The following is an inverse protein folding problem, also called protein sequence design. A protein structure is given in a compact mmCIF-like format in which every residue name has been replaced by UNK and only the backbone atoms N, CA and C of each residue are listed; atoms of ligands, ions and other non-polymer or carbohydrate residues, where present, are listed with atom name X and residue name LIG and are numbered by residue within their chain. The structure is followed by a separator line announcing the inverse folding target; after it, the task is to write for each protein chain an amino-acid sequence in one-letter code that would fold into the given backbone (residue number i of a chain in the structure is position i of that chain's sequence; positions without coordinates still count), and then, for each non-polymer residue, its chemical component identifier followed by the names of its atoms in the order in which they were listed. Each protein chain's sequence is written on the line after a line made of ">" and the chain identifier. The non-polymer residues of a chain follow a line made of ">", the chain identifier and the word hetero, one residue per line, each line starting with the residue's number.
data_IF_593013554019
#
_entry.id   IF_593013554019
#
_cell.length_a   1.000
_cell.length_b   1.000
_cell.length_c   1.000
_cell.angle_alpha   90.00
_cell.angle_beta   90.00
_cell.angle_gamma   90.00
#
_symmetry.space_group_name_H-M   'P 1'
#
loop_
_entity.id
_entity.type
_entity.pdbx_description
1 polymer ?
#
# COMPACT_ATOMS: atom_id res chain seq x y z
N UNK A 1 -27.58 -9.75 -9.30
CA UNK A 1 -27.03 -10.80 -9.41
C UNK A 1 -26.82 -11.67 -8.51
N UNK A 2 -27.45 -13.43 -8.63
CA UNK A 2 -27.31 -14.03 -7.47
C UNK A 2 -26.29 -14.46 -7.04
N UNK A 3 -26.41 -14.87 -5.85
CA UNK A 3 -25.29 -15.12 -4.68
C UNK A 3 -24.82 -16.47 -5.38
N UNK A 4 -25.48 -17.36 -5.73
CA UNK A 4 -24.83 -18.40 -6.59
C UNK A 4 -23.58 -18.66 -7.71
N UNK A 5 -23.37 -17.23 -8.58
CA UNK A 5 -22.71 -16.92 -9.11
C UNK A 5 -21.35 -16.40 -9.36
N UNK A 6 -21.08 -15.65 -7.62
CA UNK A 6 -19.78 -15.54 -6.89
C UNK A 6 -18.37 -16.52 -6.69
N UNK A 7 -17.68 -15.52 -6.93
CA UNK A 7 -16.20 -16.68 -6.42
C UNK A 7 -16.53 -16.62 -5.43
N UNK A 8 -15.40 -17.81 -4.25
CA UNK A 8 -15.66 -18.10 -3.19
C UNK A 8 -14.69 -16.83 -2.35
N UNK A 9 -13.67 -15.96 -3.12
CA UNK A 9 -13.29 -14.76 -2.22
C UNK A 9 -14.22 -13.74 -2.39
N UNK A 10 -15.21 -13.41 -3.18
CA UNK A 10 -16.39 -12.55 -3.22
C UNK A 10 -17.19 -13.19 -1.94
N UNK A 11 -17.60 -14.30 -1.78
CA UNK A 11 -18.42 -14.77 -0.54
C UNK A 11 -17.37 -14.33 0.89
N UNK A 12 -16.37 -14.91 0.87
CA UNK A 12 -15.89 -14.67 1.77
C UNK A 12 -15.62 -12.96 2.07
N UNK A 13 -15.44 -12.06 1.55
CA UNK A 13 -15.11 -10.46 1.28
C UNK A 13 -16.79 -10.08 2.41
N UNK A 14 -17.93 -10.53 1.70
CA UNK A 14 -19.54 -10.37 1.44
C UNK A 14 -19.41 -10.54 3.10
N UNK A 15 -19.42 -11.69 3.57
CA UNK A 15 -19.20 -12.24 4.81
C UNK A 15 -18.40 -11.60 6.10
N UNK A 16 -17.33 -10.92 5.14
CA UNK A 16 -16.30 -10.77 6.64
C UNK A 16 -16.69 -9.10 6.49
N UNK A 17 -17.21 -8.14 5.23
CA UNK A 17 -17.96 -6.97 5.11
C UNK A 17 -19.00 -7.12 6.01
N UNK A 18 -19.95 -7.99 6.04
CA UNK A 18 -21.25 -7.42 6.79
C UNK A 18 -20.93 -7.75 8.06
N UNK A 19 -19.82 -8.71 8.80
CA UNK A 19 -19.20 -9.06 10.11
C UNK A 19 -18.97 -7.74 10.86
N UNK A 20 -17.60 -7.00 9.91
CA UNK A 20 -17.49 -5.56 10.20
C UNK A 20 -18.17 -4.89 9.62
N UNK A 21 -19.32 -4.76 9.60
CA UNK A 21 -19.80 -3.03 8.77
C UNK A 21 -19.99 -2.25 9.67
N UNK A 22 -19.47 -1.79 11.01
CA UNK A 22 -19.29 -0.71 12.15
C UNK A 22 -17.84 -0.33 11.29
N UNK A 23 -17.18 -1.03 10.65
CA UNK A 23 -15.76 -0.63 10.10
C UNK A 23 -16.23 0.91 8.79
N UNK A 24 -16.99 -0.10 8.43
CA UNK A 24 -17.48 0.97 6.87
C UNK A 24 -17.57 2.69 7.25
N UNK A 25 -17.87 3.37 8.30
CA UNK A 25 -17.82 4.44 9.03
C UNK A 25 -16.19 5.09 9.16
N UNK A 26 -15.55 4.39 9.53
CA UNK A 26 -14.15 4.32 9.73
C UNK A 26 -13.31 4.61 8.44
N UNK A 27 -13.89 4.62 7.35
CA UNK A 27 -12.97 4.43 5.80
C UNK A 27 -12.80 6.26 5.80
N UNK A 28 -13.77 7.17 6.38
CA UNK A 28 -13.19 8.40 6.42
C UNK A 28 -12.09 8.65 6.91
N UNK A 29 -11.39 7.81 7.72
CA UNK A 29 -10.12 8.00 8.44
C UNK A 29 -8.64 7.19 8.02
N UNK A 30 -9.48 6.43 6.89
CA UNK A 30 -8.39 5.19 6.33
C UNK A 30 -7.17 5.68 5.99
N UNK A 31 -7.06 6.96 5.78
CA UNK A 31 -5.23 7.31 5.47
C UNK A 31 -4.68 7.33 6.81
N UNK A 32 -5.37 8.23 7.49
CA UNK A 32 -4.27 8.43 9.00
C UNK A 32 -4.10 6.83 9.44
N UNK A 33 -4.99 6.12 9.96
CA UNK A 33 -5.41 5.05 10.42
C UNK A 33 -3.98 3.99 9.80
N UNK A 34 -4.10 4.07 8.12
CA UNK A 34 -3.11 3.25 7.71
C UNK A 34 -1.49 3.96 7.95
N UNK A 35 -1.61 5.31 7.90
CA UNK A 35 -0.03 5.72 8.41
C UNK A 35 0.09 4.92 9.35
N UNK A 36 -0.66 5.49 10.46
CA UNK A 36 0.31 4.74 11.42
C UNK A 36 0.48 3.49 11.76
N UNK A 37 -0.61 2.26 11.29
CA UNK A 37 -0.06 1.27 11.00
C UNK A 37 1.02 0.71 10.17
N UNK A 38 1.43 1.48 9.12
CA UNK A 38 2.24 0.79 7.74
C UNK A 38 3.90 1.73 8.22
N UNK A 39 3.61 2.82 8.96
CA UNK A 39 4.90 3.54 9.75
C UNK A 39 5.46 3.04 11.02
N UNK A 40 4.64 1.65 11.58
CA UNK A 40 4.68 1.44 12.81
C UNK A 40 4.80 2.62 13.92
N UNK A 41 3.68 3.88 13.41
CA UNK A 41 4.14 5.06 15.12
C UNK A 41 3.51 4.52 15.91
N UNK A 42 4.60 5.19 16.73
CA UNK A 42 4.89 5.19 18.24
C UNK A 42 3.34 6.15 18.89
N UNK A 43 2.47 4.76 19.69
CA UNK A 43 1.25 5.94 19.97
C UNK A 43 1.16 5.95 21.56
N UNK A 44 0.34 6.56 22.46
CA UNK A 44 0.41 6.41 23.59
C UNK A 44 -1.25 5.48 23.49
N UNK A 45 -1.30 4.58 24.40
CA UNK A 45 -3.11 3.68 24.51
C UNK A 45 -3.79 4.44 24.89
N UNK A 46 -4.06 5.74 25.52
CA UNK A 46 -4.98 7.08 25.87
C UNK A 46 -5.31 7.97 24.84
N UNK A 47 -4.46 8.26 23.71
CA UNK A 47 -4.28 9.08 22.74
C UNK A 47 -5.38 8.99 21.28
N UNK A 48 -5.83 10.09 21.08
CA UNK A 48 -6.58 9.66 19.86
C UNK A 48 -5.00 9.46 18.99
N UNK A 49 -5.75 8.79 17.39
CA UNK A 49 -4.63 8.54 16.69
C UNK A 49 -4.25 9.71 15.95
N UNK A 50 -2.92 9.90 15.52
CA UNK A 50 -2.83 11.38 15.12
C UNK A 50 -3.64 11.52 13.68
N UNK A 51 -4.18 12.99 13.16
CA UNK A 51 -5.49 13.09 12.18
C UNK A 51 -6.89 12.16 12.34
N UNK A 52 -7.20 11.77 13.58
CA UNK A 52 -8.74 11.31 13.47
C UNK A 52 -8.86 11.47 15.42
N UNK A 53 -10.45 11.30 15.21
CA UNK A 53 -10.80 11.80 16.69
C UNK A 53 -11.21 10.43 17.27
N UNK A 54 -10.53 9.24 17.28
CA UNK A 54 -10.59 7.91 17.42
C UNK A 54 -9.57 7.66 18.12
N UNK A 55 -10.03 6.95 19.14
CA UNK A 55 -9.11 6.51 20.22
C UNK A 55 -8.93 5.02 19.74
N UNK A 56 -7.39 4.54 20.14
CA UNK A 56 -6.58 3.29 20.18
C UNK A 56 -7.61 1.95 20.59
N UNK A 57 -8.36 2.36 21.52
CA UNK A 57 -8.98 1.25 22.12
C UNK A 57 -10.55 0.87 21.68
N UNK A 58 -11.00 2.03 20.97
CA UNK A 58 -12.56 2.22 19.70
C UNK A 58 -11.81 1.31 18.95
N UNK A 59 -10.88 1.59 18.27
CA UNK A 59 -10.70 1.12 16.88
C UNK A 59 -10.15 -0.66 17.00
N UNK A 60 -9.02 -1.29 18.41
CA UNK A 60 -9.06 -2.59 19.27
C UNK A 60 -9.96 -3.21 19.42
N UNK A 61 -11.06 -2.14 19.64
CA UNK A 61 -12.06 -3.30 20.67
C UNK A 61 -12.88 -4.28 19.05
N UNK A 62 -13.45 -3.82 17.88
CA UNK A 62 -13.18 -4.13 16.49
C UNK A 62 -12.84 -5.49 16.19
N UNK A 63 -11.65 -5.87 16.84
CA UNK A 63 -10.89 -7.28 16.33
C UNK A 63 -10.17 -7.00 15.66
N UNK A 64 -10.03 -5.76 14.57
CA UNK A 64 -9.11 -6.01 13.46
C UNK A 64 -7.95 -5.72 13.63
N UNK A 65 -7.96 -4.41 14.28
CA UNK A 65 -6.32 -3.52 14.65
C UNK A 65 -6.02 -3.67 16.24
N UNK A 66 -4.95 -4.30 16.29
CA UNK A 66 -4.54 -4.45 17.32
C UNK A 66 -3.48 -3.57 17.89
N UNK A 67 -3.54 -2.83 18.92
CA UNK A 67 -2.69 -1.95 19.50
C UNK A 67 -1.32 -3.50 20.14
N UNK A 68 -0.23 -3.07 19.81
CA UNK A 68 0.86 -4.07 20.22
C UNK A 68 2.07 -2.74 20.87
N UNK A 69 2.16 -3.25 22.48
CA UNK A 69 3.14 -2.23 23.20
C UNK A 69 4.52 -2.72 23.23
N UNK A 70 5.10 -2.12 23.44
CA UNK A 70 6.95 -2.06 23.28
C UNK A 70 6.97 -3.03 24.08
N UNK A 71 6.97 -2.66 25.15
CA UNK A 71 6.55 -3.29 26.63
C UNK A 71 5.54 -3.23 27.35
N UNK A 72 5.25 -5.18 28.19
CA UNK A 72 4.02 -5.12 28.84
C UNK A 72 3.88 -3.64 30.30
N UNK A 73 4.81 -3.06 30.33
CA UNK A 73 4.44 -1.81 31.17
C UNK A 73 4.42 -0.79 30.53
N UNK A 74 4.66 -0.21 29.02
CA UNK A 74 4.65 0.70 28.30
C UNK A 74 2.95 1.03 28.09
N UNK A 75 3.00 2.28 28.20
CA UNK A 75 1.23 2.53 27.28
C UNK A 75 1.82 3.13 26.32
N UNK A 76 2.96 3.04 25.60
CA UNK A 76 3.65 3.26 24.14
C UNK A 76 3.25 2.25 23.57
N UNK A 77 3.36 2.21 22.24
CA UNK A 77 2.61 0.67 21.61
C UNK A 77 2.22 1.25 20.00
N UNK A 78 2.29 0.28 18.98
CA UNK A 78 2.07 0.83 17.73
C UNK A 78 0.93 -0.18 17.32
N UNK A 79 -0.05 -0.13 16.27
CA UNK A 79 -0.87 -0.50 15.75
C UNK A 79 -0.51 -1.18 14.61
N UNK A 80 -1.32 -2.38 14.48
CA UNK A 80 -0.90 -4.16 13.70
C UNK A 80 -2.04 -4.52 13.49
N UNK A 81 -2.19 -4.70 12.06
CA UNK A 81 -3.02 -5.39 11.61
C UNK A 81 -2.79 -6.66 10.52
N UNK A 82 -3.61 -7.22 10.65
CA UNK A 82 -3.58 -8.44 9.50
C UNK A 82 -3.85 -8.13 8.21
N UNK A 83 -3.42 -8.72 7.26
CA UNK A 83 -3.68 -8.53 5.69
C UNK A 83 -4.89 -8.43 5.34
N UNK A 84 -5.78 -9.46 5.87
CA UNK A 84 -7.24 -9.62 5.06
C UNK A 84 -7.45 -8.25 5.65
N UNK A 85 -7.89 -7.54 6.48
CA UNK A 85 -7.71 -6.15 6.79
C UNK A 85 -7.65 -5.62 6.21
N UNK A 86 -6.62 -5.26 5.69
CA UNK A 86 -6.14 -3.95 4.79
C UNK A 86 -6.98 -4.54 3.37
N UNK A 87 -7.15 -5.72 2.76
CA UNK A 87 -7.99 -6.34 1.87
C UNK A 87 -9.70 -5.52 1.70
N UNK A 88 -10.07 -5.81 3.17
CA UNK A 88 -11.43 -5.14 3.20
C UNK A 88 -11.74 -4.40 3.31
N UNK A 89 -10.41 -2.90 3.73
CA UNK A 89 -10.47 -1.73 3.54
C UNK A 89 -10.47 -1.42 2.33
N UNK A 90 -9.42 -1.95 1.46
CA UNK A 90 -9.38 -1.67 0.38
C UNK A 90 -10.38 -1.47 -0.88
N UNK A 91 -11.17 -3.23 -0.29
CA UNK A 91 -12.43 -3.06 -1.41
C UNK A 91 -13.57 -1.98 -0.72
N UNK A 92 -13.92 -1.79 0.37
CA UNK A 92 -15.00 -0.77 1.04
C UNK A 92 -14.26 0.40 0.71
N UNK A 93 -13.21 1.31 0.34
CA UNK A 93 -13.02 2.56 0.17
C UNK A 93 -12.96 3.03 -1.33
N UNK A 94 -13.23 4.29 -1.92
CA UNK A 94 -13.27 4.46 -2.50
C UNK A 94 -11.74 5.51 -3.30
N UNK A 95 -11.26 5.25 -2.30
CA UNK A 95 -9.25 5.58 -2.30
C UNK A 95 -8.66 5.01 -3.71
N UNK A 96 -8.74 5.53 -4.89
CA UNK A 96 -7.87 4.65 -5.65
C UNK A 96 -6.90 4.32 -5.26
N UNK A 97 -5.90 4.43 -4.58
CA UNK A 97 -4.47 3.87 -3.94
C UNK A 97 -5.09 2.32 -3.72
N UNK A 98 -5.91 2.39 -2.36
CA UNK A 98 -6.47 1.07 -1.69
C UNK A 98 -7.26 -0.04 -3.06
N UNK A 99 -7.78 0.58 -4.22
CA UNK A 99 -8.28 -0.07 -4.42
C UNK A 99 -7.33 -1.08 -5.08
N UNK A 100 -6.16 -0.56 -5.74
CA UNK A 100 -5.14 -1.71 -6.21
C UNK A 100 -4.80 -3.03 -5.20
N UNK A 101 -5.06 -3.01 -3.82
CA UNK A 101 -5.19 -4.27 -3.00
C UNK A 101 -6.24 -5.29 -3.16
N UNK A 102 -6.98 -5.14 -4.05
CA UNK A 102 -8.37 -6.05 -4.08
C UNK A 102 -8.09 -7.52 -3.86
N UNK A 103 -6.36 -7.78 -3.54
CA UNK A 103 -5.96 -9.26 -3.51
C UNK A 103 -6.46 -10.40 -4.54
N UNK A 104 -7.18 -10.31 -5.75
CA UNK A 104 -7.82 -11.11 -6.68
C UNK A 104 -6.57 -11.47 -7.54
N UNK A 105 -5.04 -11.30 -6.94
CA UNK A 105 -3.78 -11.48 -7.78
C UNK A 105 -4.36 -13.34 -7.96
N UNK A 106 -4.82 -14.09 -6.87
CA UNK A 106 -4.86 -15.37 -6.77
C UNK A 106 -5.53 -16.34 -7.94
N UNK A 107 -7.01 -15.51 -8.72
CA UNK A 107 -7.72 -15.90 -9.36
C UNK A 107 -7.48 -15.53 -10.50
N UNK A 108 -6.01 -15.15 -10.85
CA UNK A 108 -5.81 -14.55 -12.15
C UNK A 108 -6.84 -13.46 -13.05
N UNK A 109 -7.65 -13.35 -12.57
CA UNK A 109 -8.57 -12.38 -12.90
C UNK A 109 -8.38 -10.98 -13.30
N UNK A 110 -7.87 -10.27 -12.46
CA UNK A 110 -7.51 -9.09 -12.55
C UNK A 110 -7.03 -8.20 -13.46
N UNK A 111 -6.71 -9.06 -14.66
CA UNK A 111 -6.07 -8.33 -15.57
C UNK A 111 -7.31 -8.40 -16.58
N UNK A 112 -8.88 -8.33 -16.02
CA UNK A 112 -9.93 -8.44 -16.69
C UNK A 112 -10.64 -6.79 -16.45
N UNK A 113 -10.33 -6.68 -14.98
CA UNK A 113 -10.46 -5.11 -14.27
C UNK A 113 -9.77 -4.37 -14.42
N UNK A 114 -8.10 -4.83 -14.40
CA UNK A 114 -7.09 -3.57 -14.63
C UNK A 114 -6.32 -4.41 -15.40
N UNK A 115 -6.20 -3.92 -16.87
CA UNK A 115 -4.86 -4.29 -17.63
C UNK A 115 -3.56 -4.38 -17.22
N UNK A 116 -3.44 -3.80 -16.69
CA UNK A 116 -1.71 -3.08 -15.98
C UNK A 116 -1.20 -4.37 -15.09
N UNK A 117 -1.95 -5.57 -14.60
CA UNK A 117 -1.38 -6.80 -14.34
C UNK A 117 -1.75 -7.75 -15.04
N UNK A 118 -0.49 -8.32 -15.66
CA UNK A 118 -0.38 -9.18 -16.71
C UNK A 118 -0.96 -10.91 -16.77
N UNK A 119 -1.96 -11.60 -17.08
CA UNK A 119 -2.40 -13.03 -17.46
C UNK A 119 -1.40 -13.84 -17.20
N UNK A 120 -1.96 -14.93 -16.46
CA UNK A 120 -1.11 -15.98 -16.19
C UNK A 120 0.53 -15.61 -15.87
N UNK A 121 1.18 -14.55 -15.07
CA UNK A 121 2.14 -14.14 -14.76
C UNK A 121 2.45 -15.38 -13.86
N UNK A 122 4.16 -15.63 -13.85
CA UNK A 122 4.76 -16.32 -12.42
C UNK A 122 4.51 -15.57 -11.26
N UNK A 123 4.77 -16.08 -10.13
CA UNK A 123 4.42 -15.95 -8.37
C UNK A 123 4.87 -14.60 -8.25
N UNK A 124 6.59 -14.40 -8.56
CA UNK A 124 7.46 -13.75 -8.87
C UNK A 124 6.98 -12.33 -9.01
N UNK A 125 6.36 -12.28 -10.34
CA UNK A 125 5.91 -10.73 -10.97
C UNK A 125 4.71 -10.00 -10.33
N UNK A 126 3.57 -10.78 -9.82
CA UNK A 126 2.94 -10.86 -8.87
C UNK A 126 3.28 -10.62 -7.24
N UNK A 127 4.04 -10.66 -6.74
CA UNK A 127 5.10 -10.52 -5.64
C UNK A 127 5.71 -8.95 -6.12
N UNK A 128 6.53 -9.00 -7.55
CA UNK A 128 7.29 -7.35 -7.63
C UNK A 128 5.81 -6.20 -8.00
N UNK A 129 4.89 -6.64 -8.27
CA UNK A 129 3.33 -5.88 -8.07
C UNK A 129 3.16 -5.11 -7.06
N UNK A 130 3.29 -6.58 -5.96
CA UNK A 130 2.98 -5.84 -4.44
C UNK A 130 3.42 -5.40 -3.65
N UNK A 131 4.70 -5.45 -3.73
CA UNK A 131 5.72 -5.04 -3.36
C UNK A 131 5.80 -3.52 -3.76
N UNK A 132 5.73 -2.98 -4.96
CA UNK A 132 5.55 -1.96 -6.09
C UNK A 132 4.50 -1.01 -5.15
N UNK A 133 3.08 -1.61 -5.28
CA UNK A 133 1.85 -1.02 -4.80
C UNK A 133 1.93 -1.03 -3.47
N UNK A 134 3.01 -1.38 -2.52
CA UNK A 134 2.87 -0.91 -0.94
C UNK A 134 3.83 0.14 -1.07
N UNK A 135 5.00 0.17 -1.61
CA UNK A 135 5.65 1.47 -1.75
C UNK A 135 4.55 2.56 -1.95
N UNK A 136 3.77 2.52 -3.18
CA UNK A 136 3.45 3.49 -3.77
C UNK A 136 2.17 3.77 -2.92
N UNK A 137 1.46 2.68 -1.79
CA UNK A 137 0.45 3.23 -0.75
C UNK A 137 1.49 4.10 0.20
N UNK A 138 2.66 3.80 0.75
CA UNK A 138 3.50 4.25 1.87
C UNK A 138 3.94 5.69 1.33
N UNK A 139 4.12 6.38 0.02
CA UNK A 139 4.18 7.28 -0.58
C UNK A 139 3.07 8.31 -0.33
N UNK A 140 1.86 7.68 -1.02
CA UNK A 140 0.68 8.52 -0.66
C UNK A 140 -0.24 8.85 0.54
N UNK A 141 0.09 8.00 1.67
CA UNK A 141 -0.25 8.03 3.18
C UNK A 141 0.09 9.66 3.61
N UNK A 142 1.15 10.17 2.86
CA UNK A 142 2.00 11.07 3.59
C UNK A 142 1.53 12.01 1.93
N UNK A 143 1.16 13.71 2.94
CA UNK A 143 0.64 14.57 1.64
C UNK A 143 2.02 14.74 0.45
N UNK A 144 1.63 15.83 -0.55
CA UNK A 144 2.88 15.60 -1.64
C UNK A 144 3.73 17.50 -0.76
N UNK A 145 4.93 17.27 -1.04
CA UNK A 145 5.81 18.05 -0.59
C UNK A 145 5.88 18.24 0.85
N UNK A 146 5.54 17.32 1.37
CA UNK A 146 5.76 17.15 3.35
C UNK A 146 6.72 16.84 3.19
N UNK A 147 7.66 17.47 4.48
CA UNK A 147 8.64 17.10 5.09
C UNK A 147 8.68 16.28 6.40
N UNK A 148 9.16 14.85 6.22
CA UNK A 148 8.81 13.46 7.47
C UNK A 148 10.52 13.52 7.24
N UNK A 149 11.00 13.50 8.30
CA UNK A 149 11.52 12.83 9.77
C UNK A 149 12.19 11.26 9.27
N UNK A 150 12.63 10.92 9.14
CA UNK A 150 13.18 9.45 8.58
C UNK A 150 12.96 8.62 9.60
N UNK A 151 13.30 8.97 10.76
CA UNK A 151 12.77 8.15 12.19
C UNK A 151 10.99 7.88 12.24
N UNK A 152 10.62 8.73 11.17
CA UNK A 152 9.01 8.67 11.34
C UNK A 152 8.34 7.88 10.39
N UNK A 153 9.36 7.57 9.39
CA UNK A 153 8.77 6.24 7.69
C UNK A 153 9.25 4.82 8.35
N UNK A 154 9.55 4.92 9.39
CA UNK A 154 9.42 3.45 10.13
C UNK A 154 10.07 3.74 11.21
N UNK A 155 9.54 3.76 12.52
CA UNK A 155 9.63 3.75 14.05
C UNK A 155 10.36 2.61 14.17
N UNK A 156 10.11 1.00 13.80
CA UNK A 156 10.60 0.33 14.64
C UNK A 156 12.42 -0.19 13.64
N UNK A 157 12.59 0.30 12.87
CA UNK A 157 14.18 0.26 12.79
C UNK A 157 14.75 0.97 13.58
N UNK A 158 16.04 0.67 13.94
CA UNK A 158 17.15 0.91 14.43
C UNK A 158 18.43 1.66 13.44
N UNK A 159 17.73 2.80 13.51
CA UNK A 159 19.02 3.71 12.85
C UNK A 159 19.14 5.29 13.76
N UNK A 160 20.01 6.11 13.24
CA UNK A 160 20.40 6.94 14.06
C UNK A 160 20.87 8.47 13.16
N UNK A 161 19.33 8.13 12.33
CA UNK A 161 18.82 9.48 11.52
C UNK A 161 18.83 10.91 12.42
N UNK A 162 18.41 11.25 13.67
CA UNK A 162 18.30 11.78 14.31
C UNK A 162 16.74 12.52 14.03
N UNK A 163 17.49 14.03 13.38
CA UNK A 163 16.09 14.57 12.65
C UNK A 163 16.52 14.81 11.44
N UNK A 164 17.07 14.24 10.57
CA UNK A 164 17.30 14.33 9.17
C UNK A 164 15.80 13.74 8.54
N UNK A 165 15.32 14.26 7.57
CA UNK A 165 14.20 14.49 6.90
C UNK A 165 14.33 14.44 5.16
N UNK A 166 13.16 13.94 5.11
CA UNK A 166 12.90 13.82 3.27
C UNK A 166 11.64 15.05 3.02
N UNK A 167 11.78 15.20 1.44
CA UNK A 167 10.25 15.82 1.16
C UNK A 167 9.92 14.50 0.61
N UNK A 168 8.51 14.89 0.91
CA UNK A 168 7.43 13.28 0.40
C UNK A 168 7.17 13.34 -1.07
N UNK A 169 7.46 12.66 -1.97
CA UNK A 169 6.82 12.84 -3.54
C UNK A 169 5.86 11.64 -3.82
N UNK A 170 4.50 11.23 -3.61
CA UNK A 170 3.52 10.76 -4.29
C UNK A 170 4.46 10.07 -5.27
N UNK A 171 4.26 8.07 -5.11
CA UNK A 171 4.59 7.37 -6.47
C UNK A 171 3.66 7.07 -6.87
N UNK A 172 3.69 7.06 -8.77
CA UNK A 172 2.97 6.13 -9.44
C UNK A 172 3.37 5.21 -9.32
N UNK A 173 2.54 3.81 -9.90
CA UNK A 173 2.74 2.36 -10.57
C UNK A 173 2.64 2.79 -11.50
N UNK A 174 4.08 2.34 -12.92
CA UNK A 174 4.23 2.38 -13.68
C UNK A 174 4.65 0.81 -14.36
N UNK A 175 4.23 0.55 -15.57
CA UNK A 175 4.87 -0.58 -16.39
C UNK A 175 5.44 -0.36 -17.39
N UNK A 176 7.22 -0.72 -17.69
CA UNK A 176 7.63 -0.74 -18.70
C UNK A 176 7.32 -1.21 -19.84
N UNK A 177 7.05 -0.70 -20.87
CA UNK A 177 6.90 -1.51 -22.32
C UNK A 177 7.94 -2.11 -22.69
N UNK A 178 9.50 -2.44 -22.64
CA UNK A 178 10.36 -2.81 -22.69
C UNK A 178 11.19 -3.21 -21.48
N UNK A 179 11.88 -4.53 -21.04
CA UNK A 179 12.69 -4.84 -20.06
C UNK A 179 13.36 -3.48 -19.78
N UNK A 180 13.75 -2.70 -18.72
CA UNK A 180 14.63 -1.72 -18.29
C UNK A 180 15.29 -2.41 -17.06
N UNK A 181 16.92 -1.67 -17.48
CA UNK A 181 18.03 -2.42 -16.58
C UNK A 181 17.45 -1.65 -14.57
N UNK A 182 17.35 -2.52 -13.68
CA UNK A 182 17.17 -2.12 -12.20
C UNK A 182 18.59 -1.18 -12.01
N UNK A 183 19.70 -1.14 -12.56
CA UNK A 183 20.99 -0.76 -12.24
C UNK A 183 20.37 0.57 -11.85
N UNK A 184 20.63 1.74 -10.95
CA UNK A 184 21.12 2.68 -10.74
C UNK A 184 21.97 3.58 -11.70
N UNK A 185 23.00 3.42 -12.04
CA UNK A 185 23.78 3.70 -13.10
C UNK A 185 23.85 3.75 -14.92
N UNK A 186 22.61 2.94 -14.96
CA UNK A 186 21.96 2.76 -16.03
C UNK A 186 20.81 4.23 -16.57
N UNK A 187 20.59 4.98 -15.18
CA UNK A 187 19.83 6.32 -15.56
C UNK A 187 20.36 7.32 -15.22
N UNK A 188 21.77 7.48 -14.92
CA UNK A 188 22.94 8.22 -14.80
C UNK A 188 22.86 9.27 -16.13
N UNK A 189 22.86 8.55 -17.55
CA UNK A 189 22.56 9.62 -18.26
C UNK A 189 21.39 9.68 -19.10
N UNK A 190 20.46 8.56 -19.58
CA UNK A 190 19.15 8.35 -19.99
C UNK A 190 18.48 8.29 -18.64
N UNK A 191 17.31 9.80 -18.23
CA UNK A 191 17.02 9.55 -16.92
C UNK A 191 15.37 9.62 -17.88
N UNK A 192 14.95 8.94 -18.54
CA UNK A 192 13.73 8.40 -19.13
C UNK A 192 13.24 7.16 -19.18
N UNK A 193 12.34 6.46 -19.13
CA UNK A 193 11.47 5.03 -19.60
C UNK A 193 10.15 5.52 -20.75
N UNK A 194 10.14 4.21 -21.32
CA UNK A 194 8.84 4.17 -21.88
C UNK A 194 7.93 2.96 -21.18
N UNK A 195 6.63 3.75 -21.05
CA UNK A 195 5.62 3.18 -19.86
C UNK A 195 4.22 2.70 -21.09
N UNK A 196 3.72 2.18 -20.39
CA UNK A 196 2.12 2.03 -20.88
C UNK A 196 1.53 2.64 -19.54
N UNK A 197 0.29 3.19 -20.39
CA UNK A 197 -0.49 4.01 -19.23
C UNK A 197 -1.92 4.21 -19.76
N UNK A 198 -2.79 3.65 -19.75
CA UNK A 198 -4.34 3.62 -20.36
C UNK A 198 -4.35 3.28 -21.52
N UNK A 199 -4.11 2.24 -22.02
CA UNK A 199 -3.20 1.87 -23.45
C UNK A 199 -2.37 2.70 -24.29
N UNK A 200 -2.29 4.16 -24.06
CA UNK A 200 -1.13 5.01 -24.63
C UNK A 200 0.32 4.61 -24.19
N UNK A 201 1.00 4.84 -24.59
CA UNK A 201 2.71 4.80 -24.79
C UNK A 201 3.28 6.19 -24.35
N UNK A 202 3.80 5.80 -22.68
CA UNK A 202 3.84 7.44 -22.53
C UNK A 202 5.59 7.33 -22.56
N UNK A 203 6.21 8.69 -21.92
CA UNK A 203 7.32 8.86 -21.39
C UNK A 203 7.58 8.97 -20.28
N UNK A 204 8.22 8.57 -19.27
CA UNK A 204 8.72 9.18 -18.28
C UNK A 204 9.79 9.58 -17.98
N UNK A 205 9.86 10.35 -17.46
CA UNK A 205 11.32 11.24 -16.60
C UNK A 205 11.36 11.02 -15.31
N UNK A 206 13.02 10.12 -14.77
CA UNK A 206 12.49 10.00 -13.99
C UNK A 206 13.85 10.81 -12.68
N UNK A 207 13.62 12.09 -13.07
CA UNK A 207 14.02 12.89 -12.46
C UNK A 207 13.63 13.77 -10.97
N UNK A 208 12.12 13.49 -11.01
CA UNK A 208 11.08 13.92 -10.07
C UNK A 208 11.17 12.45 -9.32
N UNK A 209 11.97 11.65 -9.55
CA UNK A 209 11.49 9.88 -8.40
C UNK A 209 9.99 9.65 -8.01
N UNK A 210 9.21 9.85 -9.10
CA UNK A 210 7.78 10.34 -8.59
C UNK A 210 7.10 8.75 -9.16
N UNK A 211 7.89 7.56 -9.54
CA UNK A 211 7.57 6.57 -10.26
C UNK A 211 7.95 5.41 -9.71
N UNK A 212 7.37 4.42 -9.48
CA UNK A 212 7.68 3.00 -9.51
C UNK A 212 7.37 2.08 -10.41
N UNK A 213 8.74 1.20 -10.86
CA UNK A 213 8.52 0.85 -12.39
C UNK A 213 8.64 -0.09 -12.05
N UNK A 214 7.44 -1.17 -12.58
CA UNK A 214 7.53 -2.30 -12.71
C UNK A 214 8.38 -2.87 -13.98
N UNK A 215 8.93 -4.07 -14.53
CA UNK A 215 8.99 -4.70 -16.06
C UNK A 215 8.06 -5.55 -16.39
N UNK A 216 7.79 -5.36 -17.96
CA UNK A 216 7.18 -6.20 -18.54
C UNK A 216 6.93 -7.71 -18.54
N UNK A 217 5.95 -8.01 -19.13
CA UNK A 217 6.19 -9.66 -19.23
C UNK A 217 6.77 -10.51 -20.01
N UNK A 218 7.88 -11.27 -19.44
CA UNK A 218 9.27 -11.57 -20.25
C UNK A 218 10.14 -11.08 -20.36
N UNK A 219 10.55 -10.25 -18.39
CA UNK A 219 11.61 -10.45 -18.37
C UNK A 219 12.45 -11.12 -17.45
N UNK A 220 13.43 -11.48 -17.08
CA UNK A 220 13.79 -12.96 -16.24
C UNK A 220 13.63 -12.40 -14.93
N UNK A 221 13.68 -12.91 -13.47
CA UNK A 221 13.58 -12.45 -11.98
C UNK A 221 14.54 -12.18 -11.82
N UNK A 222 14.62 -10.77 -11.19
CA UNK A 222 16.12 -10.32 -10.62
C UNK A 222 16.17 -11.18 -9.01
N UNK A 223 17.24 -12.27 -8.88
CA UNK A 223 17.76 -12.15 -7.99
C UNK A 223 18.65 -11.22 -7.50
#
# INVERSE_FOLDING_TARGET
>A
MLIDDMSENEKVYHQLKNYYIEWIYITSYITPILRAILTHTSLAARQHIPGTDILLEELSKLGLIKFVKEDESSDIGALTCPYIWLWLMANASDDNVLHHWNFKYYNELQHKEDPYIPPGCPYWMHFEHFVASFRVIKSKIFGKDQQIKLKDIYAGAKHNFGEEAIINKPLSLEQVIHRESTKSSAYSINKSVSCMKGGNQIKLHLEDASACIINGSGAPSAL
#
